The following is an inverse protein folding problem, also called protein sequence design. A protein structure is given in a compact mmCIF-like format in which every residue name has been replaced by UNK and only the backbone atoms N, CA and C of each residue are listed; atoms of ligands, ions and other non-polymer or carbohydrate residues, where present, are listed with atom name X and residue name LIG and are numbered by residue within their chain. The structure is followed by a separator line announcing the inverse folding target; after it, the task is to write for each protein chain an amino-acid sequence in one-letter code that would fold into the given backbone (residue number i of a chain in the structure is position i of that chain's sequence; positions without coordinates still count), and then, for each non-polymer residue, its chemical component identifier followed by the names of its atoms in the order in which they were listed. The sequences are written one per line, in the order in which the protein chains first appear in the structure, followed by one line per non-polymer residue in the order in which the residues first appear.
data_IF_763472620293
#
_entry.id   IF_763472620293
#
_cell.length_a   1.000
_cell.length_b   1.000
_cell.length_c   1.000
_cell.angle_alpha   90.00
_cell.angle_beta   90.00
_cell.angle_gamma   90.00
#
_symmetry.space_group_name_H-M   'P 1'
#
loop_
_entity.id
_entity.type
_entity.pdbx_description
1 polymer ?
#
# COMPACT_ATOMS: atom_id res chain seq x y z
N UNK A 1 -3.92 -71.28 -50.20
CA UNK A 1 -3.58 -70.86 -51.21
C UNK A 1 -3.68 -69.69 -51.88
N UNK A 2 -2.63 -68.63 -52.48
CA UNK A 2 -2.95 -68.01 -53.01
C UNK A 2 -2.09 -66.14 -52.13
N UNK A 3 -1.21 -66.49 -52.19
CA UNK A 3 0.05 -65.72 -53.37
C UNK A 3 -0.15 -64.41 -53.17
N UNK A 4 0.79 -63.60 -52.53
CA UNK A 4 1.38 -61.93 -52.37
C UNK A 4 1.90 -61.56 -53.88
N UNK A 5 1.34 -60.39 -54.30
CA UNK A 5 2.10 -59.44 -55.42
C UNK A 5 2.35 -58.02 -54.63
N UNK A 6 3.43 -57.90 -54.14
CA UNK A 6 4.07 -56.57 -54.17
C UNK A 6 3.78 -55.53 -55.52
N UNK A 7 3.08 -54.39 -55.04
CA UNK A 7 3.31 -53.27 -56.41
C UNK A 7 4.07 -51.94 -55.81
N UNK A 8 5.22 -51.81 -56.71
CA UNK A 8 6.17 -50.60 -56.24
C UNK A 8 5.69 -49.30 -56.14
N UNK A 9 5.85 -48.26 -55.12
CA UNK A 9 5.50 -46.92 -55.46
C UNK A 9 6.67 -46.67 -55.90
N UNK A 10 6.64 -44.97 -56.94
CA UNK A 10 7.00 -44.72 -57.85
C UNK A 10 7.48 -43.26 -57.13
N UNK A 11 9.16 -43.46 -56.67
CA UNK A 11 10.03 -41.82 -56.56
C UNK A 11 8.93 -40.71 -57.34
N UNK A 12 8.95 -39.75 -56.64
CA UNK A 12 9.50 -38.08 -57.44
C UNK A 12 8.27 -36.86 -57.06
N UNK A 13 9.10 -36.35 -56.76
CA UNK A 13 9.06 -34.60 -56.92
C UNK A 13 9.37 -33.91 -56.14
N UNK A 14 10.46 -33.38 -56.03
CA UNK A 14 11.04 -32.37 -55.09
C UNK A 14 10.41 -30.95 -55.42
N UNK A 15 9.44 -30.11 -54.52
CA UNK A 15 8.59 -29.03 -54.43
C UNK A 15 10.14 -28.08 -53.87
N UNK A 16 10.71 -27.52 -54.55
CA UNK A 16 11.55 -25.97 -54.21
C UNK A 16 10.87 -25.02 -54.08
N UNK A 17 10.64 -25.09 -52.52
CA UNK A 17 9.76 -23.52 -51.91
C UNK A 17 10.91 -22.36 -52.31
N UNK A 18 10.83 -21.54 -52.86
CA UNK A 18 11.19 -20.41 -53.39
C UNK A 18 10.74 -19.76 -52.21
N UNK A 19 11.20 -19.44 -50.97
CA UNK A 19 11.26 -18.20 -50.25
C UNK A 19 11.37 -17.02 -50.96
N UNK A 20 10.29 -16.12 -50.64
CA UNK A 20 9.99 -14.52 -51.48
C UNK A 20 10.27 -14.16 -49.97
N UNK A 21 11.53 -13.27 -49.93
CA UNK A 21 12.09 -12.19 -48.80
C UNK A 21 11.12 -10.87 -49.08
N UNK A 22 9.77 -10.77 -48.33
CA UNK A 22 8.86 -9.91 -48.13
C UNK A 22 10.13 -8.51 -47.41
N UNK A 23 10.26 -7.07 -48.41
CA UNK A 23 11.55 -6.60 -47.01
C UNK A 23 10.51 -5.39 -46.57
N UNK A 24 10.23 -5.57 -45.17
CA UNK A 24 9.72 -4.73 -44.35
C UNK A 24 8.84 -5.47 -43.01
N UNK A 25 8.73 -6.01 -43.35
CA UNK A 25 8.28 -6.99 -41.66
C UNK A 25 8.97 -6.31 -40.24
N UNK A 26 9.55 -5.01 -39.77
CA UNK A 26 9.68 -5.20 -38.24
C UNK A 26 8.82 -5.69 -37.37
N UNK A 27 9.54 -7.44 -36.75
CA UNK A 27 8.94 -7.43 -35.63
C UNK A 27 8.80 -6.14 -34.42
N UNK A 28 8.31 -6.22 -33.52
CA UNK A 28 8.21 -5.31 -32.17
C UNK A 28 9.45 -5.84 -32.02
N UNK A 29 10.60 -4.75 -31.30
CA UNK A 29 11.34 -5.18 -30.70
C UNK A 29 10.93 -5.61 -29.16
N UNK A 30 11.22 -6.59 -29.21
CA UNK A 30 11.01 -6.89 -27.48
C UNK A 30 11.59 -6.00 -26.58
N UNK A 31 10.80 -4.89 -25.78
CA UNK A 31 11.69 -3.98 -25.04
C UNK A 31 12.43 -4.52 -24.12
N UNK A 32 13.71 -5.17 -23.95
CA UNK A 32 14.38 -5.95 -22.87
C UNK A 32 14.25 -4.77 -21.28
N UNK A 33 13.77 -5.66 -20.56
CA UNK A 33 13.11 -5.31 -19.30
C UNK A 33 15.02 -3.84 -19.02
N UNK A 34 14.29 -3.00 -18.40
CA UNK A 34 15.44 -1.93 -17.81
C UNK A 34 16.18 -2.78 -17.27
N UNK A 35 16.91 -2.78 -16.81
CA UNK A 35 18.45 -3.67 -16.22
C UNK A 35 18.41 -2.10 -15.16
N UNK A 36 17.81 -1.69 -14.59
CA UNK A 36 17.83 -0.78 -13.81
C UNK A 36 17.47 -1.19 -12.36
N UNK A 37 18.79 -1.50 -10.95
CA UNK A 37 18.50 -1.74 -10.07
C UNK A 37 17.13 -1.23 -9.65
N UNK A 38 15.69 -1.78 -8.52
CA UNK A 38 15.36 -1.19 -8.86
C UNK A 38 15.21 0.49 -7.50
N UNK A 39 14.60 0.76 -8.40
CA UNK A 39 14.94 2.18 -7.78
C UNK A 39 13.77 2.20 -6.23
N UNK A 40 13.63 1.85 -5.74
CA UNK A 40 12.72 1.70 -4.41
C UNK A 40 12.92 0.47 -3.49
N UNK A 41 12.50 0.67 -2.17
CA UNK A 41 12.04 -0.45 -1.41
C UNK A 41 10.68 -1.23 -1.43
N UNK A 42 10.72 -1.71 -2.36
CA UNK A 42 9.54 -2.16 -2.75
C UNK A 42 8.95 -3.29 -1.84
N UNK A 43 7.12 -3.22 -1.87
CA UNK A 43 7.13 -4.41 -0.94
C UNK A 43 6.32 -5.06 -1.72
N UNK A 44 5.78 -5.99 -2.68
CA UNK A 44 4.84 -6.28 -3.85
C UNK A 44 4.49 -7.87 -3.71
N UNK A 45 3.42 -7.85 -2.76
CA UNK A 45 2.84 -9.22 -2.99
C UNK A 45 2.10 -9.23 -4.09
N UNK A 46 1.81 -10.25 -5.02
CA UNK A 46 1.03 -10.51 -6.28
C UNK A 46 -0.33 -10.71 -6.22
N UNK A 47 -0.84 -11.59 -5.55
CA UNK A 47 -1.86 -12.02 -5.03
C UNK A 47 -2.88 -11.43 -3.40
N UNK A 48 -3.70 -11.83 -3.43
CA UNK A 48 -4.56 -11.24 -2.05
C UNK A 48 -4.24 -12.41 -1.16
N UNK A 49 -3.62 -13.31 -1.49
CA UNK A 49 -3.20 -14.34 -0.51
C UNK A 49 -1.70 -14.21 -0.30
N UNK A 50 -1.21 -13.35 -0.68
CA UNK A 50 0.46 -12.66 -0.80
C UNK A 50 0.46 -12.18 0.53
N UNK A 51 -0.59 -11.45 -0.28
CA UNK A 51 -1.06 -10.08 0.90
C UNK A 51 -1.51 -10.60 2.32
N UNK A 52 -2.01 -11.30 2.59
CA UNK A 52 -2.23 -12.46 3.69
C UNK A 52 -1.21 -12.67 4.26
N UNK A 53 -0.85 -13.63 3.41
CA UNK A 53 1.02 -13.99 4.69
C UNK A 53 1.97 -13.18 4.83
N UNK A 54 1.86 -12.08 4.02
CA UNK A 54 3.03 -10.82 4.13
C UNK A 54 2.87 -10.23 5.99
N UNK A 55 1.29 -10.22 5.90
CA UNK A 55 0.76 -9.48 7.06
C UNK A 55 0.33 -10.77 8.32
N UNK A 56 0.65 -11.96 7.76
CA UNK A 56 0.35 -12.92 9.21
C UNK A 56 1.61 -12.73 10.42
N UNK A 57 1.11 -12.61 11.34
CA UNK A 57 1.99 -12.58 12.62
C UNK A 57 2.85 -13.80 12.38
N UNK A 58 4.26 -13.72 12.39
CA UNK A 58 5.47 -14.75 12.67
C UNK A 58 6.43 -14.98 14.05
N UNK A 59 6.39 -13.80 14.67
CA UNK A 59 6.89 -13.39 15.84
C UNK A 59 8.14 -12.59 14.91
N UNK A 60 9.15 -13.05 14.01
CA UNK A 60 10.33 -12.09 13.10
C UNK A 60 9.80 -10.58 12.85
N UNK A 61 10.26 -9.85 13.00
CA UNK A 61 10.13 -8.05 12.82
C UNK A 61 9.73 -8.16 10.97
N UNK A 62 8.71 -7.56 10.84
CA UNK A 62 8.69 -7.20 9.60
C UNK A 62 9.61 -5.78 9.34
N UNK A 63 10.27 -5.48 8.49
CA UNK A 63 11.44 -4.05 8.03
C UNK A 63 10.29 -3.34 7.47
N UNK A 64 9.05 -2.95 7.97
CA UNK A 64 8.20 -2.10 7.19
C UNK A 64 7.60 -1.29 8.05
N UNK A 65 7.05 0.19 7.70
CA UNK A 65 6.60 1.07 8.23
C UNK A 65 5.17 1.66 7.90
N UNK A 66 4.37 1.59 8.30
CA UNK A 66 3.32 2.81 8.02
C UNK A 66 3.49 3.99 7.72
N UNK A 67 3.25 4.35 6.26
CA UNK A 67 3.70 6.01 6.23
C UNK A 67 2.54 6.89 6.00
N UNK A 68 1.69 7.65 7.12
CA UNK A 68 1.02 8.30 7.37
C UNK A 68 0.75 9.66 6.28
N UNK A 69 -0.31 9.13 5.46
CA UNK A 69 -0.54 10.32 4.12
C UNK A 69 0.72 10.34 2.99
N UNK A 70 1.84 9.11 3.27
CA UNK A 70 2.47 9.04 2.94
C UNK A 70 3.48 9.17 3.17
N UNK A 71 4.28 9.98 4.40
CA UNK A 71 5.44 10.45 5.15
C UNK A 71 5.85 12.33 4.15
N UNK A 72 4.59 12.81 4.42
CA UNK A 72 4.67 14.68 4.06
C UNK A 72 6.17 14.98 4.59
N UNK A 73 6.93 15.75 3.83
CA UNK A 73 8.11 16.52 4.43
C UNK A 73 8.28 17.60 3.40
N UNK A 74 9.46 18.31 3.98
CA UNK A 74 9.40 20.15 2.77
C UNK A 74 9.23 19.74 1.97
N UNK A 75 8.92 20.43 0.84
CA UNK A 75 8.34 20.28 -0.54
C UNK A 75 7.81 19.10 -1.25
N UNK A 76 7.37 18.31 -0.22
CA UNK A 76 6.59 16.79 -0.53
C UNK A 76 5.42 16.89 0.04
N UNK A 77 4.40 17.25 -0.21
CA UNK A 77 3.07 17.24 0.21
C UNK A 77 2.33 16.05 0.85
N UNK A 78 1.19 15.84 1.64
CA UNK A 78 0.38 15.09 2.16
C UNK A 78 0.01 14.25 0.96
N UNK A 79 -0.38 12.91 0.75
CA UNK A 79 -0.85 12.42 -0.21
C UNK A 79 -0.85 13.07 -1.81
N UNK A 80 0.58 12.51 -1.91
CA UNK A 80 1.05 12.85 -3.08
C UNK A 80 1.72 12.16 -3.56
N UNK A 81 2.26 11.64 -4.87
CA UNK A 81 2.33 10.46 -6.09
C UNK A 81 4.34 10.74 -5.33
N UNK A 82 4.79 11.89 -5.38
CA UNK A 82 6.26 12.54 -5.67
C UNK A 82 6.60 12.25 -3.94
N UNK A 83 5.80 12.08 -2.95
CA UNK A 83 5.74 11.75 -1.11
C UNK A 83 6.15 9.95 -1.45
N UNK A 84 5.37 9.93 -1.85
CA UNK A 84 5.26 8.50 -1.68
C UNK A 84 6.27 7.58 -2.62
N UNK A 85 7.12 8.50 -3.69
CA UNK A 85 7.97 7.51 -3.80
C UNK A 85 9.61 7.79 -3.38
N UNK A 86 9.53 9.48 -2.17
CA UNK A 86 10.38 9.61 -1.56
C UNK A 86 10.35 8.77 -0.82
N UNK A 87 9.26 8.45 0.24
CA UNK A 87 9.24 7.33 1.03
C UNK A 87 10.12 6.00 0.41
N UNK A 88 9.48 5.52 -0.18
CA UNK A 88 10.09 3.90 -1.12
C UNK A 88 11.36 4.26 -0.96
N UNK A 89 12.09 5.49 -1.73
CA UNK A 89 13.59 5.72 -2.00
C UNK A 89 14.15 5.39 -0.53
N UNK A 90 13.87 5.48 0.79
CA UNK A 90 14.67 5.73 2.28
C UNK A 90 14.03 3.88 2.67
N UNK A 91 12.70 3.20 2.64
CA UNK A 91 12.62 2.44 3.35
C UNK A 91 11.55 2.00 2.97
N UNK A 92 11.14 0.56 3.28
CA UNK A 92 10.61 -0.35 3.15
C UNK A 92 9.05 0.21 3.58
N UNK A 93 7.45 0.73 2.54
CA UNK A 93 6.83 0.91 3.65
C UNK A 93 5.46 0.72 2.99
N UNK A 94 4.69 0.52 3.74
CA UNK A 94 2.94 0.88 3.28
C UNK A 94 2.73 1.83 3.83
N UNK A 95 1.57 2.34 2.36
CA UNK A 95 1.14 4.20 2.81
C UNK A 95 -0.36 4.35 2.91
N UNK A 96 -0.38 4.69 3.92
CA UNK A 96 -2.04 5.04 4.08
C UNK A 96 -2.38 6.36 3.59
N UNK A 97 -3.56 6.63 2.78
CA UNK A 97 -4.11 7.68 2.12
C UNK A 97 -5.63 7.94 2.17
N UNK A 98 -5.81 9.08 1.45
CA UNK A 98 -7.32 9.60 2.19
C UNK A 98 -8.52 9.77 0.88
N UNK A 99 -9.04 8.73 0.73
CA UNK A 99 -9.54 8.83 -0.48
C UNK A 99 -11.00 10.19 -0.54
N UNK A 100 -11.03 10.97 -0.98
CA UNK A 100 -12.60 12.23 -1.24
C UNK A 100 -13.28 12.21 -2.04
N UNK A 101 -14.57 12.52 -2.06
CA UNK A 101 -15.05 12.46 -3.78
C UNK A 101 -15.12 13.81 -4.09
N UNK A 102 -14.86 14.02 -5.40
CA UNK A 102 -14.83 15.56 -6.21
C UNK A 102 -16.47 15.63 -6.36
N UNK A 103 -17.21 17.07 -7.17
CA UNK A 103 -18.27 17.40 -7.32
C UNK A 103 -18.66 16.20 -8.44
N UNK A 104 -18.05 16.06 -9.12
CA UNK A 104 -18.12 15.45 -10.52
C UNK A 104 -18.13 13.96 -9.98
N UNK A 105 -17.79 13.26 -8.76
CA UNK A 105 -18.19 12.01 -8.53
C UNK A 105 -16.33 11.17 -8.46
N UNK A 106 -15.65 11.96 -9.26
CA UNK A 106 -14.05 11.44 -9.34
C UNK A 106 -13.72 11.18 -7.92
N UNK A 107 -12.43 10.49 -7.37
CA UNK A 107 -12.49 9.82 -6.37
C UNK A 107 -10.84 10.73 -6.17
N UNK A 108 -10.47 11.51 -5.27
CA UNK A 108 -9.16 12.21 -5.06
C UNK A 108 -8.63 11.93 -3.82
N UNK A 109 -7.32 11.95 -3.66
CA UNK A 109 -6.70 11.82 -2.24
C UNK A 109 -6.27 13.23 -2.17
N UNK A 110 -7.26 13.50 -0.62
CA UNK A 110 -7.25 14.80 0.20
C UNK A 110 -7.50 14.33 1.80
N UNK A 111 -6.97 14.69 2.47
CA UNK A 111 -6.87 14.43 3.82
C UNK A 111 -8.47 15.55 4.27
N UNK A 112 -8.36 16.65 4.59
CA UNK A 112 -9.34 17.74 5.15
C UNK A 112 -10.59 17.90 3.60
N UNK A 113 -11.67 18.14 4.66
CA UNK A 113 -12.71 18.62 3.34
C UNK A 113 -12.28 19.36 2.57
N UNK A 114 -11.38 20.69 3.00
CA UNK A 114 -11.50 21.68 2.83
C UNK A 114 -10.24 21.99 2.12
N UNK A 115 -9.59 23.07 1.33
CA UNK A 115 -8.40 23.01 0.61
C UNK A 115 -7.25 23.85 0.62
N UNK A 116 -7.74 24.77 1.67
CA UNK A 116 -6.59 25.71 2.13
C UNK A 116 -5.92 24.94 2.72
N UNK A 117 -5.53 24.27 3.32
CA UNK A 117 -4.54 24.02 4.25
C UNK A 117 -3.28 22.87 3.49
N UNK A 118 -3.55 22.07 2.39
CA UNK A 118 -2.78 21.52 1.80
C UNK A 118 -2.87 21.64 0.58
N UNK A 119 -3.41 23.54 -0.33
CA UNK A 119 -3.26 23.62 -1.57
C UNK A 119 -3.75 24.87 -2.01
N UNK A 120 -3.40 25.54 -3.10
CA UNK A 120 -3.51 26.96 -3.54
C UNK A 120 -5.55 27.23 -3.28
N UNK A 121 -6.08 26.48 -3.54
CA UNK A 121 -7.15 25.93 -3.69
C UNK A 121 -8.43 26.64 -2.08
N UNK A 122 -9.39 27.25 -2.53
CA UNK A 122 -10.35 27.50 -0.97
C UNK A 122 -11.60 26.88 -1.25
N UNK A 123 -11.99 26.13 -0.04
CA UNK A 123 -14.06 25.88 -0.43
C UNK A 123 -13.63 24.44 -0.08
N UNK A 124 -14.82 23.69 -0.60
CA UNK A 124 -14.86 22.24 0.14
C UNK A 124 -14.27 21.17 -1.26
N UNK A 125 -13.86 19.97 -1.06
CA UNK A 125 -13.07 19.63 -2.23
C UNK A 125 -14.40 18.75 -3.06
N UNK A 126 -15.79 18.57 -2.39
CA UNK A 126 -16.56 18.27 -3.10
C UNK A 126 -17.70 19.43 -3.68
N UNK A 127 -16.94 20.70 -3.83
CA UNK A 127 -17.40 21.66 -4.48
C UNK A 127 -17.28 21.96 -6.02
N UNK A 128 -15.72 21.51 -6.00
CA UNK A 128 -15.14 21.34 -7.16
C UNK A 128 -14.86 20.38 -8.44
N UNK A 129 -14.73 20.08 -9.66
CA UNK A 129 -14.53 19.26 -10.64
C UNK A 129 -13.64 18.13 -10.09
N UNK A 130 -12.84 17.48 -10.95
CA UNK A 130 -11.33 16.79 -10.73
C UNK A 130 -10.79 17.71 -11.60
N UNK A 131 -11.34 18.08 -13.16
CA UNK A 131 -10.32 19.74 -13.84
C UNK A 131 -10.07 20.49 -13.27
N UNK A 132 -11.17 21.02 -11.96
CA UNK A 132 -10.96 22.41 -11.48
C UNK A 132 -9.76 22.07 -10.16
N UNK A 133 -9.58 21.28 -9.85
CA UNK A 133 -8.73 20.73 -8.51
C UNK A 133 -7.54 20.20 -9.37
N UNK A 134 -7.69 19.57 -9.95
CA UNK A 134 -6.37 19.43 -11.05
C UNK A 134 -5.39 20.79 -11.54
N UNK A 135 -5.71 22.02 -11.56
CA UNK A 135 -5.65 23.44 -11.67
C UNK A 135 -4.86 23.92 -10.53
N UNK A 136 -5.16 23.00 -9.03
CA UNK A 136 -4.49 23.69 -8.17
C UNK A 136 -3.08 23.04 -7.65
N UNK A 137 -2.17 23.56 -6.76
CA UNK A 137 -1.33 23.31 -6.37
C UNK A 137 -1.17 23.01 -5.21
N UNK A 138 -0.63 21.51 -4.40
CA UNK A 138 -0.09 21.31 -3.25
C UNK A 138 0.69 22.06 -2.43
N UNK A 139 0.07 22.11 -1.35
CA UNK A 139 1.85 22.81 -0.37
C UNK A 139 2.01 21.81 0.48
N UNK A 140 3.54 21.70 0.60
CA UNK A 140 4.25 21.01 2.03
C UNK A 140 3.86 21.34 3.53
N UNK A 141 4.22 20.49 4.28
CA UNK A 141 3.74 20.41 5.83
C UNK A 141 4.16 22.03 6.28
N UNK A 142 4.88 22.89 5.80
CA UNK A 142 5.61 24.57 5.77
C UNK A 142 4.60 25.45 5.21
N UNK A 143 3.71 24.97 4.25
CA UNK A 143 2.51 25.64 3.45
C UNK A 143 3.60 26.28 2.49
N UNK A 144 4.25 25.93 1.97
CA UNK A 144 4.89 25.62 0.43
C UNK A 144 4.47 25.47 -0.30
N UNK A 145 4.13 27.02 -1.19
CA UNK A 145 3.17 25.70 -2.75
C UNK A 145 4.44 24.92 -3.28
N UNK A 146 4.18 23.93 -3.97
CA UNK A 146 5.13 22.86 -4.88
C UNK A 146 4.34 22.71 -5.99
N UNK A 147 5.06 21.91 -6.93
CA UNK A 147 4.76 21.88 -8.19
C UNK A 147 3.98 20.84 -8.53
N UNK A 148 3.34 20.03 -7.48
CA UNK A 148 2.65 18.81 -7.49
C UNK A 148 1.29 19.34 -7.19
N UNK A 149 0.20 18.23 -7.93
CA UNK A 149 -0.73 17.91 -7.75
C UNK A 149 -1.64 17.14 -6.95
N UNK A 150 -3.35 17.61 -6.54
CA UNK A 150 -4.06 16.28 -5.99
C UNK A 150 -4.09 15.02 -6.70
N UNK A 151 -3.49 13.77 -6.31
CA UNK A 151 -3.73 12.34 -7.01
C UNK A 151 -4.88 12.06 -7.21
N UNK A 152 -5.55 11.18 -8.29
CA UNK A 152 -7.10 10.74 -7.77
C UNK A 152 -6.65 9.56 -7.59
N UNK A 153 -7.54 9.11 -7.01
CA UNK A 153 -7.00 7.04 -6.13
C UNK A 153 -6.93 6.19 -7.44
N UNK A 154 -7.28 6.67 -8.61
CA UNK A 154 -7.19 5.37 -9.77
C UNK A 154 -5.34 5.59 -10.44
N UNK A 155 -5.17 6.58 -10.49
CA UNK A 155 -3.64 7.30 -10.44
C UNK A 155 -2.87 6.54 -9.19
N UNK A 156 -3.09 6.99 -7.79
CA UNK A 156 -2.69 6.16 -6.67
C UNK A 156 -2.40 4.81 -7.11
N UNK A 157 -3.36 4.22 -7.54
CA UNK A 157 -3.89 2.57 -6.96
C UNK A 157 -3.06 2.13 -8.32
N UNK A 158 -3.37 2.88 -9.64
CA UNK A 158 -2.37 2.18 -10.67
C UNK A 158 -0.55 2.38 -10.47
N UNK A 159 -0.29 3.42 -9.39
CA UNK A 159 1.10 3.50 -9.81
C UNK A 159 1.78 2.87 -8.59
N UNK A 160 0.66 2.05 -7.14
CA UNK A 160 1.49 1.71 -6.36
C UNK A 160 1.69 -0.19 -6.44
N UNK A 161 1.06 -0.31 -7.79
CA UNK A 161 1.49 -1.96 -8.48
C UNK A 161 2.64 -2.23 -8.79
N UNK A 162 2.66 -3.13 -7.74
CA UNK A 162 4.29 -4.00 -7.72
C UNK A 162 5.42 -2.69 -7.15
N UNK A 163 4.67 -2.32 -6.30
CA UNK A 163 5.69 -0.71 -5.46
C UNK A 163 5.54 -1.01 -3.86
N UNK A 164 4.23 -1.04 -4.05
CA UNK A 164 4.11 -1.02 -2.29
C UNK A 164 2.37 -1.29 -2.04
N UNK A 165 1.76 -1.33 -0.68
CA UNK A 165 0.63 -1.60 -0.37
C UNK A 165 -0.16 0.06 0.33
N UNK A 166 -1.30 0.40 -0.60
CA UNK A 166 -1.89 1.21 -0.14
C UNK A 166 -3.09 1.05 0.88
N UNK A 167 -3.14 2.16 1.88
CA UNK A 167 -3.92 1.59 3.36
C UNK A 167 -5.06 2.52 2.87
N UNK A 168 -6.40 2.43 2.07
CA UNK A 168 -7.57 3.24 2.18
C UNK A 168 -8.01 3.46 3.30
N UNK A 169 -7.66 4.90 3.96
CA UNK A 169 -8.80 5.77 5.10
C UNK A 169 -10.08 5.78 4.35
N UNK A 170 -11.26 6.18 4.90
CA UNK A 170 -12.59 6.09 5.45
C UNK A 170 -12.83 7.61 5.38
N UNK A 171 -13.00 8.36 4.55
CA UNK A 171 -13.15 9.76 4.34
C UNK A 171 -15.00 10.25 4.28
N UNK A 172 -15.41 10.55 3.08
CA UNK A 172 -16.90 10.74 2.30
C UNK A 172 -16.90 9.83 1.42
N UNK A 173 -15.79 9.01 0.88
CA UNK A 173 -16.07 7.85 0.08
C UNK A 173 -16.70 6.67 0.55
N UNK A 174 -17.99 6.33 0.41
CA UNK A 174 -18.42 4.85 0.89
C UNK A 174 -17.71 3.72 0.24
N UNK A 175 -18.27 2.60 1.48
CA UNK A 175 -17.10 1.44 1.66
C UNK A 175 -17.33 0.78 0.01
N UNK A 176 -18.65 0.53 -0.35
CA UNK A 176 -18.97 0.10 -1.75
C UNK A 176 -17.90 0.77 -3.03
N UNK A 177 -17.97 1.96 -3.09
CA UNK A 177 -16.99 2.72 -4.19
C UNK A 177 -15.56 2.29 -3.83
N UNK A 178 -15.18 2.53 -2.73
CA UNK A 178 -13.73 1.63 -2.47
C UNK A 178 -13.57 0.93 -3.04
N UNK A 179 -14.30 -0.62 -2.16
CA UNK A 179 -14.08 -1.53 -2.82
C UNK A 179 -13.99 -2.07 -4.27
N UNK A 180 -15.57 -1.34 -4.97
CA UNK A 180 -15.32 -1.07 -6.45
C UNK A 180 -13.80 -0.36 -7.27
N UNK A 181 -13.76 0.22 -6.97
CA UNK A 181 -11.77 1.13 -7.15
C UNK A 181 -11.04 -0.14 -6.78
N UNK A 182 -11.08 -0.96 -6.25
CA UNK A 182 -9.91 -1.32 -5.45
C UNK A 182 -9.93 -2.98 -6.96
N UNK A 183 -11.20 -3.42 -7.24
CA UNK A 183 -12.15 -4.15 -8.18
C UNK A 183 -11.37 -3.82 -9.42
N UNK A 184 -11.83 -2.58 -10.34
CA UNK A 184 -11.65 -2.13 -11.22
C UNK A 184 -10.41 -1.83 -11.61
N UNK A 185 -9.11 -1.76 -10.87
CA UNK A 185 -7.89 -1.52 -10.87
C UNK A 185 -6.85 -3.24 -10.42
N UNK A 186 -7.92 -4.09 -10.20
CA UNK A 186 -7.24 -5.59 -9.94
C UNK A 186 -6.42 -5.30 -8.78
N UNK A 187 -6.70 -4.92 -7.24
CA UNK A 187 -5.85 -4.05 -6.53
C UNK A 187 -5.95 -4.68 -5.39
N UNK A 188 -6.60 -5.69 -4.99
CA UNK A 188 -6.89 -6.89 -4.02
C UNK A 188 -5.46 -7.17 -3.45
N UNK A 189 -4.36 -7.23 -4.05
CA UNK A 189 -3.07 -7.46 -3.76
C UNK A 189 -2.08 -6.31 -3.30
N UNK A 190 -2.45 -5.01 -3.27
CA UNK A 190 -1.89 -4.09 -3.18
C UNK A 190 -2.55 -3.15 -2.37
N UNK A 191 -4.09 -2.99 -2.07
CA UNK A 191 -5.08 -2.24 -1.40
C UNK A 191 -5.29 -2.71 0.11
N UNK A 192 -5.62 -2.20 1.29
CA UNK A 192 -6.00 -2.56 2.08
C UNK A 192 -7.37 -1.33 2.42
N UNK A 193 -8.40 -1.69 3.08
CA UNK A 193 -9.43 -0.92 3.91
C UNK A 193 -9.03 -0.73 5.20
N UNK A 194 -8.79 0.63 5.91
CA UNK A 194 -9.28 0.85 6.90
C UNK A 194 -10.75 0.98 7.34
N UNK A 195 -11.31 0.46 8.86
CA UNK A 195 -13.12 0.34 9.13
C UNK A 195 -12.96 0.68 10.67
N UNK A 196 -13.34 1.20 10.78
CA UNK A 196 -13.27 1.67 12.55
C UNK A 196 -14.68 1.22 13.64
N UNK A 197 -14.98 -0.05 12.88
CA UNK A 197 -16.48 -0.72 13.45
C UNK A 197 -16.13 -2.46 12.82
N UNK A 198 -16.47 -2.92 14.22
CA UNK A 198 -16.94 -4.58 13.57
C UNK A 198 -17.59 -4.81 12.40
N UNK A 199 -19.06 -3.94 12.63
CA UNK A 199 -20.14 -4.13 11.18
C UNK A 199 -19.52 -3.53 10.14
N UNK A 200 -18.99 -2.36 10.15
CA UNK A 200 -18.04 -2.27 9.16
C UNK A 200 -17.17 -3.34 8.67
N UNK A 201 -16.35 -3.60 9.38
CA UNK A 201 -15.64 -5.11 9.13
C UNK A 201 -16.42 -6.06 8.38
N UNK A 202 -17.28 -6.53 8.94
CA UNK A 202 -18.80 -7.71 8.35
C UNK A 202 -18.80 -7.34 7.05
N UNK A 203 -19.38 -5.63 7.03
CA UNK A 203 -20.16 -5.61 5.67
C UNK A 203 -18.99 -5.60 4.59
N UNK A 204 -18.00 -5.20 4.93
CA UNK A 204 -16.46 -4.87 3.59
C UNK A 204 -15.76 -6.16 3.37
N UNK A 205 -16.05 -7.15 4.02
CA UNK A 205 -15.66 -8.74 4.21
C UNK A 205 -16.60 -9.49 3.53
N UNK A 206 -17.97 -9.07 3.59
CA UNK A 206 -19.03 -9.10 2.82
C UNK A 206 -19.27 -8.95 1.35
N UNK A 207 -18.62 -7.76 0.88
CA UNK A 207 -18.40 -7.70 -0.34
C UNK A 207 -17.48 -8.07 -1.74
N UNK A 208 -16.30 -8.32 -0.73
CA UNK A 208 -15.05 -8.64 -1.25
C UNK A 208 -14.32 -9.26 -0.56
N UNK A 209 -14.49 -10.83 -0.23
CA UNK A 209 -13.28 -11.40 0.80
C UNK A 209 -12.21 -11.61 0.69
N UNK A 210 -11.77 -11.32 -0.20
CA UNK A 210 -9.68 -11.00 -0.77
C UNK A 210 -9.72 -9.56 -0.55
N UNK A 211 -10.47 -8.69 -0.28
CA UNK A 211 -9.61 -7.13 0.25
C UNK A 211 -9.47 -7.40 2.01
N UNK A 212 -7.99 -7.34 2.39
CA UNK A 212 -7.75 -6.79 3.71
C UNK A 212 -8.30 -5.98 4.22
N UNK A 213 -8.26 -5.87 5.55
CA UNK A 213 -8.87 -4.82 6.42
C UNK A 213 -7.83 -4.38 7.23
N UNK A 214 -7.67 -2.95 7.30
CA UNK A 214 -7.12 -2.11 8.67
C UNK A 214 -7.82 -1.78 10.04
N UNK A 215 -8.08 -2.89 11.09
CA UNK A 215 -9.59 -2.85 12.11
C UNK A 215 -8.85 -2.29 13.58
N UNK A 216 -9.90 -1.35 14.21
CA UNK A 216 -9.33 -0.58 15.15
C UNK A 216 -9.88 -1.42 16.22
N UNK A 217 -9.18 -2.41 16.75
CA UNK A 217 -8.95 -3.39 18.19
C UNK A 217 -8.08 -2.65 18.91
N UNK A 218 -8.67 -1.69 19.35
CA UNK A 218 -7.73 -0.96 21.01
C UNK A 218 -7.53 -1.61 21.95
N UNK A 219 -8.84 -2.15 22.42
CA UNK A 219 -9.32 -2.64 23.77
C UNK A 219 -10.06 -4.12 23.44
N UNK A 220 -9.65 -4.59 24.74
CA UNK A 220 -10.27 -6.16 24.81
C UNK A 220 -12.12 -6.50 24.38
N UNK A 221 -12.73 -5.81 24.81
CA UNK A 221 -13.56 -5.52 24.31
C UNK A 221 -14.18 -5.32 22.75
N UNK A 222 -13.29 -4.76 21.48
CA UNK A 222 -13.51 -4.48 20.41
C UNK A 222 -12.73 -5.74 19.90
N UNK A 223 -11.66 -6.19 20.48
CA UNK A 223 -11.26 -8.02 19.91
C UNK A 223 -12.55 -8.88 20.21
N UNK A 224 -13.31 -8.72 21.43
CA UNK A 224 -14.44 -9.76 21.61
C UNK A 224 -15.66 -10.00 20.66
N UNK A 225 -15.96 -8.56 20.68
CA UNK A 225 -17.02 -8.36 18.92
C UNK A 225 -16.09 -8.28 18.10
N UNK A 226 -15.07 -8.21 17.84
CA UNK A 226 -14.73 -8.72 16.16
C UNK A 226 -14.44 -9.96 16.27
N UNK A 227 -13.95 -10.86 17.22
CA UNK A 227 -13.97 -12.78 17.16
C UNK A 227 -15.01 -12.69 16.66
N UNK A 228 -16.21 -12.25 17.01
CA UNK A 228 -17.58 -13.13 16.97
C UNK A 228 -18.14 -12.43 15.35
N UNK A 229 -17.69 -11.28 14.56
CA UNK A 229 -17.69 -11.03 12.98
C UNK A 229 -17.80 -12.41 12.16
N UNK A 230 -17.19 -13.44 12.17
CA UNK A 230 -16.92 -14.16 10.98
C UNK A 230 -15.93 -13.91 10.22
N UNK A 231 -15.21 -12.59 10.44
CA UNK A 231 -14.44 -11.99 9.63
C UNK A 231 -12.98 -12.59 10.03
N UNK A 232 -12.40 -13.62 8.90
CA UNK A 232 -11.13 -14.27 8.98
C UNK A 232 -9.84 -13.01 9.52
N UNK A 233 -9.10 -13.62 10.82
CA UNK A 233 -8.05 -13.25 11.21
C UNK A 233 -6.97 -12.58 10.46
N UNK A 234 -6.98 -13.47 9.37
CA UNK A 234 -5.84 -13.90 8.23
C UNK A 234 -6.04 -12.36 7.61
N UNK A 235 -7.39 -12.01 7.25
CA UNK A 235 -7.72 -10.79 6.47
C UNK A 235 -7.40 -9.24 7.04
N UNK A 236 -7.53 -9.53 8.03
CA UNK A 236 -7.24 -7.73 8.96
C UNK A 236 -5.63 -7.68 9.95
N UNK A 237 -5.05 -6.38 9.69
CA UNK A 237 -4.28 -6.00 10.46
C UNK A 237 -4.72 -5.10 11.38
N UNK A 238 -4.27 -5.40 12.66
CA UNK A 238 -4.88 -4.52 13.82
C UNK A 238 -4.04 -3.68 14.24
N UNK A 239 -5.34 -2.65 14.20
CA UNK A 239 -4.74 -0.91 14.29
C UNK A 239 -5.18 -0.76 16.07
N UNK A 240 -4.17 -0.98 16.97
CA UNK A 240 -3.89 -0.93 18.33
C UNK A 240 -4.02 0.22 18.98
N UNK A 241 -4.05 1.51 18.99
CA UNK A 241 -4.19 2.65 19.09
C UNK A 241 -3.24 4.07 18.48
N UNK A 242 -3.01 4.83 18.80
CA UNK A 242 -2.58 6.53 18.79
C UNK A 242 -1.53 7.00 19.50
N UNK A 243 -2.10 7.09 20.98
CA UNK A 243 -1.92 7.90 21.88
C UNK A 243 -1.11 7.02 23.26
N UNK A 244 -1.10 6.31 23.40
CA UNK A 244 -0.47 5.31 24.38
C UNK A 244 0.54 3.83 23.82
N UNK A 245 1.36 3.49 24.65
CA UNK A 245 2.05 2.31 24.20
C UNK A 245 1.01 0.93 24.39
N UNK A 246 1.04 0.13 23.53
CA UNK A 246 0.05 -0.77 22.96
C UNK A 246 -0.06 -1.81 24.45
N UNK A 247 -1.50 -2.40 24.51
CA UNK A 247 -1.44 -3.61 25.07
C UNK A 247 -0.91 -4.58 24.56
N UNK A 248 0.05 -4.98 25.88
CA UNK A 248 1.11 -6.15 25.40
C UNK A 248 0.09 -7.57 25.66
N UNK A 249 -0.97 -7.95 26.13
CA UNK A 249 -1.61 -8.99 26.71
C UNK A 249 -2.85 -8.63 25.59
N UNK A 250 -2.91 -7.83 25.11
CA UNK A 250 -4.10 -6.81 23.46
C UNK A 250 -3.25 -7.78 22.63
N UNK A 251 -2.18 -7.59 22.28
CA UNK A 251 -1.02 -7.46 21.10
C UNK A 251 -0.87 -9.05 21.19
N UNK A 252 -0.21 -9.49 21.97
CA UNK A 252 -0.56 -11.36 22.33
C UNK A 252 -1.82 -12.02 22.14
N UNK A 253 -2.81 -11.22 22.16
CA UNK A 253 -4.18 -12.30 21.85
C UNK A 253 -4.39 -12.16 20.17
N UNK A 254 -4.26 -10.71 19.62
CA UNK A 254 -4.19 -10.57 18.61
C UNK A 254 -3.57 -11.59 17.75
N UNK A 255 -2.07 -11.98 18.39
CA UNK A 255 -0.90 -12.46 17.50
C UNK A 255 -1.65 -14.07 17.67
N UNK A 256 -2.41 -14.39 18.95
CA UNK A 256 -2.80 -15.78 19.10
C UNK A 256 -3.49 -16.32 17.81
N UNK A 257 -4.01 -15.13 16.80
CA UNK A 257 -5.26 -15.68 16.00
C UNK A 257 -4.51 -15.47 14.69
N UNK A 258 -2.90 -14.62 14.72
CA UNK A 258 -2.05 -14.74 13.12
C UNK A 258 -2.13 -13.45 12.78
N UNK A 259 -3.39 -12.55 13.56
CA UNK A 259 -3.06 -11.20 12.62
C UNK A 259 -1.97 -10.28 13.12
N UNK A 260 -1.35 -9.17 12.62
CA UNK A 260 -0.49 -8.27 12.92
C UNK A 260 -0.59 -7.52 13.48
N UNK A 261 -0.41 -6.59 14.36
CA UNK A 261 -0.50 -5.60 15.63
C UNK A 261 0.27 -3.87 15.09
N UNK A 262 -0.89 -3.16 14.50
CA UNK A 262 -0.11 -1.60 14.04
C UNK A 262 -0.61 -0.68 14.96
N UNK A 263 0.39 0.46 15.52
CA UNK A 263 0.28 1.35 16.40
C UNK A 263 1.10 2.89 15.89
N UNK A 264 -0.42 4.16 16.02
CA UNK A 264 0.07 5.18 15.44
C UNK A 264 0.90 5.95 16.54
N UNK A 265 2.01 6.54 15.53
CA UNK A 265 2.79 7.60 16.65
C UNK A 265 2.74 9.12 16.65
N UNK A 266 1.76 9.66 15.09
CA UNK A 266 1.73 10.98 14.75
C UNK A 266 1.03 11.72 15.85
N UNK A 267 0.78 11.50 16.57
CA UNK A 267 0.12 12.32 17.84
C UNK A 267 1.04 12.53 19.20
N UNK A 268 2.06 12.12 19.12
CA UNK A 268 2.92 11.62 19.80
C UNK A 268 4.15 11.95 20.02
N UNK A 269 5.44 10.66 19.52
CA UNK A 269 6.21 10.78 19.30
C UNK A 269 6.64 11.51 18.17
N UNK A 270 6.25 11.40 16.90
CA UNK A 270 6.46 11.99 15.88
C UNK A 270 6.74 13.24 15.95
N UNK A 271 5.49 14.19 16.81
CA UNK A 271 5.00 15.21 17.03
C UNK A 271 6.30 16.12 17.71
N UNK A 272 7.15 15.55 19.02
CA UNK A 272 7.88 16.13 19.38
C UNK A 272 9.41 16.03 18.39
N UNK A 273 9.59 15.53 17.51
CA UNK A 273 10.67 15.68 16.46
C UNK A 273 10.03 16.67 15.34
N UNK A 274 8.87 16.81 14.89
CA UNK A 274 8.17 18.12 14.11
C UNK A 274 7.70 19.25 14.94
N UNK A 275 7.59 18.92 15.86
CA UNK A 275 7.36 20.55 16.86
C UNK A 275 9.52 21.07 17.18
N UNK A 276 10.25 20.34 16.87
CA UNK A 276 11.60 20.53 17.09
C UNK A 276 11.84 20.62 18.67
N UNK A 277 10.79 19.86 19.47
CA UNK A 277 11.16 19.33 20.74
C UNK A 277 12.62 18.53 20.99
N UNK A 278 12.52 17.87 20.36
CA UNK A 278 13.51 16.90 19.76
C UNK A 278 13.91 16.78 18.09
N UNK A 279 15.61 17.03 18.04
CA UNK A 279 15.67 17.39 16.57
C UNK A 279 17.06 16.48 16.36
N UNK A 280 16.72 15.30 16.95
CA UNK A 280 17.98 13.74 16.36
C UNK A 280 16.81 13.02 16.73
N UNK A 281 16.28 12.33 15.33
CA UNK A 281 15.32 10.85 15.83
C UNK A 281 16.05 9.65 16.32
N UNK A 282 17.59 9.84 16.49
CA UNK A 282 17.71 8.82 17.41
C UNK A 282 18.03 8.85 18.62
N UNK A 283 17.35 10.02 19.38
CA UNK A 283 16.82 10.24 20.64
C UNK A 283 15.80 9.63 20.81
N UNK A 284 14.65 9.66 20.30
CA UNK A 284 13.09 9.09 19.97
C UNK A 284 13.16 7.57 19.94
N UNK A 285 14.75 6.95 19.08
CA UNK A 285 14.75 5.36 18.89
C UNK A 285 14.08 4.48 19.97
N UNK A 286 15.03 4.46 20.96
CA UNK A 286 13.99 3.84 22.52
C UNK A 286 12.77 3.95 22.63
N UNK A 287 12.18 4.72 22.21
CA UNK A 287 10.73 5.02 22.63
C UNK A 287 9.70 4.20 21.61
N UNK A 288 10.52 4.37 20.43
CA UNK A 288 9.84 3.71 19.07
C UNK A 288 10.07 1.88 19.42
N UNK A 289 11.25 1.75 19.89
CA UNK A 289 11.49 0.37 19.57
C UNK A 289 10.81 -0.09 21.04
N UNK A 290 10.69 0.09 21.86
CA UNK A 290 9.29 0.25 23.53
C UNK A 290 8.37 -0.19 22.91
N UNK A 291 7.55 0.24 21.92
CA UNK A 291 5.93 -0.01 21.29
C UNK A 291 6.41 -1.15 20.77
N UNK A 292 7.61 -1.79 19.70
CA UNK A 292 7.65 -2.63 19.06
C UNK A 292 8.00 -4.14 19.81
N UNK A 293 8.37 -3.86 21.30
CA UNK A 293 8.65 -4.79 22.19
C UNK A 293 7.27 -4.84 22.93
N UNK A 294 6.59 -3.93 23.16
CA UNK A 294 5.49 -4.63 23.52
C UNK A 294 3.94 -4.99 22.49
N UNK A 295 4.45 -5.18 21.33
CA UNK A 295 3.95 -6.35 20.52
C UNK A 295 3.23 -5.60 19.50
N UNK A 296 3.58 -4.21 18.71
CA UNK A 296 3.59 -3.42 18.15
C UNK A 296 4.08 -4.49 17.25
N UNK A 297 3.89 -4.88 15.70
CA UNK A 297 4.37 -5.62 14.40
C UNK A 297 5.13 -3.94 13.43
N UNK A 298 4.25 -3.29 13.45
CA UNK A 298 4.28 -2.33 12.74
C UNK A 298 3.79 -0.89 13.16
N UNK A 299 4.76 0.35 12.97
CA UNK A 299 4.43 1.64 13.65
C UNK A 299 4.09 2.16 12.37
N UNK A 300 2.55 2.70 12.51
CA UNK A 300 2.62 4.48 11.44
C UNK A 300 2.64 5.73 11.77
N UNK A 301 3.47 5.89 11.15
CA UNK A 301 4.37 7.31 11.06
C UNK A 301 4.47 8.89 9.91
N UNK A 302 4.45 9.93 10.47
CA UNK A 302 4.58 11.01 9.66
C UNK A 302 6.43 10.64 9.53
N UNK A 303 7.20 10.62 9.70
CA UNK A 303 8.08 10.07 9.81
C UNK A 303 8.84 9.10 8.79
N UNK A 304 8.66 8.56 8.15
CA UNK A 304 9.40 6.90 7.64
C UNK A 304 10.55 7.26 7.03
N UNK A 305 10.73 8.45 6.21
CA UNK A 305 12.06 8.21 5.79
C UNK A 305 13.47 8.74 6.88
N UNK A 306 12.70 9.11 8.02
CA UNK A 306 13.93 9.20 9.18
C UNK A 306 13.65 7.73 10.15
N UNK A 307 12.60 7.19 10.41
CA UNK A 307 12.47 6.08 11.61
C UNK A 307 12.53 4.96 10.92
N UNK A 308 12.23 4.35 9.46
CA UNK A 308 12.74 3.53 8.75
C UNK A 308 14.12 2.69 8.65
N UNK A 309 15.18 4.00 8.31
CA UNK A 309 16.05 3.30 8.71
C UNK A 309 16.77 3.75 9.95
N UNK A 310 16.33 4.30 10.65
CA UNK A 310 16.59 3.88 12.26
C UNK A 310 16.62 2.58 12.47
N UNK A 311 15.16 1.96 12.61
CA UNK A 311 14.47 0.80 13.18
C UNK A 311 14.69 -0.59 12.67
N UNK A 312 14.85 -0.14 11.14
CA UNK A 312 15.13 -1.37 9.91
C UNK A 312 16.39 -1.67 9.39
N UNK A 313 16.56 -0.30 8.89
CA UNK A 313 17.91 -0.49 8.32
C UNK A 313 18.98 -1.35 8.13
N UNK A 314 18.91 -1.88 9.31
CA UNK A 314 19.74 -3.67 9.55
C UNK A 314 19.01 -4.71 9.22
N UNK A 315 17.73 -4.58 9.62
CA UNK A 315 16.92 -5.68 9.60
C UNK A 315 16.44 -6.43 7.89
N UNK A 316 16.28 -7.82 7.80
CA UNK A 316 16.12 -8.32 6.53
C UNK A 316 14.89 -9.09 7.07
N UNK A 317 13.93 -8.90 5.88
CA UNK A 317 12.91 -9.58 5.99
C UNK A 317 13.21 -10.92 5.86
N UNK A 318 11.81 -11.66 7.09
CA UNK A 318 11.93 -12.64 7.37
C UNK A 318 12.08 -14.08 6.46
N UNK A 319 12.96 -14.51 6.07
CA UNK A 319 13.42 -16.24 5.24
C UNK A 319 11.57 -16.56 4.68
N UNK A 320 10.63 -16.72 5.38
CA UNK A 320 8.94 -16.45 4.65
C UNK A 320 8.31 -16.08 3.87
N UNK A 321 9.15 -14.54 4.21
CA UNK A 321 8.11 -13.45 3.39
C UNK A 321 9.11 -12.72 2.16
N UNK A 322 10.64 -13.12 2.29
CA UNK A 322 11.55 -11.99 1.48
C UNK A 322 11.27 -12.05 0.38
N UNK A 323 10.54 -12.93 -0.14
CA UNK A 323 10.11 -12.42 -1.69
C UNK A 323 9.42 -11.27 -2.14
N UNK A 324 8.36 -10.94 -1.16
CA UNK A 324 7.79 -9.53 -1.21
C UNK A 324 8.80 -8.17 -1.34
N UNK A 325 10.17 -8.88 -0.89
CA UNK A 325 10.69 -7.32 -0.60
C UNK A 325 12.04 -7.14 -1.62
N UNK A 326 11.94 -6.06 -2.30
CA UNK A 326 12.90 -5.86 -3.18
C UNK A 326 13.35 -4.52 -2.98
N UNK A 327 15.11 -4.60 -2.12
CA UNK A 327 15.72 -3.30 -2.32
C UNK A 327 15.96 -2.58 -3.50
N UNK A 328 16.48 -1.59 -3.14
CA UNK A 328 17.37 -0.69 -4.71
C UNK A 328 19.17 -1.46 -4.76
#
# INVERSE_FOLDING_TARGET
MQTNTWRSIPRSAGLTLTLLLVPGLTWPQEVAPATGHPQFHAVAPRTPQDLQELFKHTAEPLPLVSAHRGGPQKNLPENCLATFENTLRHTFAVLEVDPRYTKDGAIVLHHDPRLERTTTGRGLVADFTLQELKQLRLKDPDGTVTEHQIPTLDEALQWARDKTILILDQKDVPVAARVKKIEEHKAESHAMLIVYSCKEAQARHALNPNIMLEVMISTRAQFDQFDKTGVPWRNIVAFVGHLAAPDAKLCETIHGRGATCIVGTPRHLDRRFLSGEVTDIHVLEPDYRALLQRGADLIETDLPTQLGPVLFGATQAPVSKEWYFRGP
#
